data_IF_841839338055
#
_entry.id   IF_841839338055
#
_cell.length_a   1.000
_cell.length_b   1.000
_cell.length_c   1.000
_cell.angle_alpha   90.00
_cell.angle_beta   90.00
_cell.angle_gamma   90.00
#
_symmetry.space_group_name_H-M   'P 1'
#
loop_
_entity.id
_entity.type
_entity.pdbx_description
1 polymer ?
#
# COMPACT_ATOMS: atom_id res chain seq x y z
N UNK A 1 -8.80 13.01 13.64
CA UNK A 1 -7.62 12.86 12.77
C UNK A 1 -6.93 11.69 12.99
N UNK A 2 -6.84 10.76 11.69
CA UNK A 2 -6.67 9.43 11.75
C UNK A 2 -5.43 9.41 11.28
N UNK A 3 -4.26 8.91 12.05
CA UNK A 3 -3.07 9.12 11.43
C UNK A 3 -2.12 7.66 11.71
N UNK A 4 -1.70 6.78 10.64
CA UNK A 4 -1.14 5.85 11.03
C UNK A 4 0.49 5.56 11.28
N UNK A 5 1.13 4.92 11.98
CA UNK A 5 2.74 4.73 12.20
C UNK A 5 2.74 3.33 11.71
N UNK A 6 4.15 3.13 11.56
CA UNK A 6 4.89 2.19 10.91
C UNK A 6 6.17 2.07 11.35
N UNK A 7 7.17 0.72 11.84
CA UNK A 7 7.97 0.63 11.66
C UNK A 7 9.22 -0.33 11.37
N UNK A 8 10.09 -0.33 11.18
CA UNK A 8 10.87 -1.64 10.09
C UNK A 8 12.00 -1.43 11.02
N UNK A 9 12.50 -2.71 11.85
CA UNK A 9 13.64 -3.08 12.50
C UNK A 9 14.63 -4.02 11.54
N UNK A 10 15.97 -3.74 11.30
CA UNK A 10 16.95 -4.25 10.67
C UNK A 10 18.31 -4.63 11.61
N UNK A 11 18.06 -5.96 12.21
CA UNK A 11 18.77 -6.23 12.71
C UNK A 11 19.28 -8.15 11.80
N UNK A 12 19.35 -8.80 12.73
CA UNK A 12 19.36 -10.62 12.18
C UNK A 12 18.39 -10.60 11.77
N UNK A 13 17.20 -10.31 11.71
CA UNK A 13 15.68 -10.58 11.04
C UNK A 13 15.21 -9.18 10.90
N UNK A 14 14.28 -9.35 10.04
CA UNK A 14 13.92 -8.32 9.34
C UNK A 14 12.17 -7.89 10.18
N UNK A 15 12.17 -7.31 10.99
CA UNK A 15 10.57 -6.91 11.94
C UNK A 15 9.95 -5.65 11.60
N UNK A 16 8.89 -5.88 11.28
CA UNK A 16 8.25 -4.95 11.04
C UNK A 16 6.82 -4.74 11.51
N UNK A 17 6.21 -3.82 11.86
CA UNK A 17 4.96 -3.37 12.78
C UNK A 17 3.99 -2.35 12.10
N UNK A 18 3.31 -2.21 11.96
CA UNK A 18 2.25 -1.43 11.09
C UNK A 18 0.95 -1.18 12.32
N UNK A 19 0.82 -0.13 12.56
CA UNK A 19 -0.94 0.41 13.33
C UNK A 19 -1.83 1.27 12.44
N UNK A 20 -2.69 0.79 12.53
CA UNK A 20 -3.88 0.97 11.62
C UNK A 20 -5.04 2.14 12.80
N UNK A 21 -4.55 3.27 12.48
CA UNK A 21 -5.19 4.44 13.66
C UNK A 21 -6.14 4.59 12.17
N UNK A 22 -7.22 4.58 13.10
CA UNK A 22 -8.49 4.63 11.68
C UNK A 22 -9.76 5.08 12.48
N UNK A 23 -10.90 5.60 12.18
CA UNK A 23 -12.10 6.04 12.61
C UNK A 23 -12.83 5.07 13.26
N UNK A 24 -13.81 5.34 14.26
CA UNK A 24 -14.47 4.28 14.72
C UNK A 24 -15.67 3.82 13.93
N UNK A 25 -15.44 2.85 12.90
CA UNK A 25 -16.48 2.86 11.70
C UNK A 25 -16.13 1.06 11.43
N UNK A 26 -17.45 0.83 10.37
CA UNK A 26 -17.23 -0.38 10.47
C UNK A 26 -15.83 -0.61 9.24
N UNK A 27 -15.32 -1.25 9.17
CA UNK A 27 -14.12 -1.34 8.20
C UNK A 27 -13.80 -2.49 7.52
N UNK A 28 -13.63 -2.97 6.22
CA UNK A 28 -13.42 -4.30 5.66
C UNK A 28 -11.90 -4.60 5.69
N UNK A 29 -11.76 -5.55 6.16
CA UNK A 29 -10.34 -6.29 5.72
C UNK A 29 -10.07 -7.14 4.91
N UNK A 30 -8.73 -7.20 4.55
CA UNK A 30 -8.23 -8.08 3.16
C UNK A 30 -6.57 -8.67 3.69
N UNK A 31 -6.97 -9.82 4.20
CA UNK A 31 -5.80 -10.52 4.55
C UNK A 31 -5.44 -11.56 3.68
N UNK A 32 -4.30 -11.74 2.89
CA UNK A 32 -3.38 -12.52 2.19
C UNK A 32 -2.13 -13.06 3.00
N UNK A 33 -1.96 -14.34 2.96
CA UNK A 33 -1.07 -15.33 3.28
C UNK A 33 -0.79 -16.50 2.79
N UNK A 34 0.37 -16.00 1.81
CA UNK A 34 0.69 -17.03 0.78
C UNK A 34 2.53 -17.82 1.55
N UNK A 35 2.53 -18.74 0.44
CA UNK A 35 4.30 -18.60 1.06
C UNK A 35 4.75 -17.48 0.18
N UNK A 36 4.55 -16.67 -0.57
CA UNK A 36 5.67 -15.80 -1.32
C UNK A 36 5.43 -14.50 -0.45
N UNK A 37 4.19 -14.19 0.06
CA UNK A 37 3.95 -13.19 0.56
C UNK A 37 3.11 -13.14 1.86
N UNK A 38 3.10 -11.79 2.83
CA UNK A 38 1.72 -11.63 3.77
C UNK A 38 1.58 -10.21 3.72
N UNK A 39 0.43 -10.24 3.69
CA UNK A 39 -0.04 -8.58 3.98
C UNK A 39 -1.49 -8.24 4.43
N UNK A 40 -1.91 -7.31 5.05
CA UNK A 40 -2.84 -6.60 5.60
C UNK A 40 -3.42 -5.59 4.91
N UNK A 41 -4.78 -5.49 4.41
CA UNK A 41 -4.93 -4.50 3.87
C UNK A 41 -6.18 -4.02 4.72
N UNK A 42 -6.83 -2.64 4.36
CA UNK A 42 -8.07 -2.14 5.18
C UNK A 42 -8.93 -0.84 4.34
N UNK A 43 -10.29 -1.37 3.78
CA UNK A 43 -10.66 -1.03 2.95
C UNK A 43 -12.07 -0.37 3.83
N UNK A 44 -12.10 0.93 2.45
CA UNK A 44 -13.69 1.73 3.53
C UNK A 44 -14.53 0.80 3.58
N UNK A 45 -16.36 0.64 3.71
CA UNK A 45 -16.95 0.00 3.64
C UNK A 45 -17.78 0.43 2.04
N UNK A 46 -17.04 1.38 1.42
CA UNK A 46 -17.42 1.54 -0.43
C UNK A 46 -16.59 0.51 -1.03
N UNK A 47 -16.19 -0.03 -0.58
CA UNK A 47 -14.50 -1.13 -0.99
C UNK A 47 -13.54 -0.43 -1.31
N UNK A 48 -13.40 0.92 -1.39
CA UNK A 48 -12.06 1.61 -1.39
C UNK A 48 -10.97 1.02 -0.59
N UNK A 49 -9.61 0.80 -1.51
CA UNK A 49 -8.55 0.87 -0.05
C UNK A 49 -7.91 2.14 0.60
N UNK A 50 -7.80 1.92 1.44
CA UNK A 50 -7.35 2.74 2.52
C UNK A 50 -5.68 2.49 3.18
N UNK A 51 -5.29 1.15 3.56
CA UNK A 51 -4.54 1.54 3.89
C UNK A 51 -3.56 0.24 3.98
N UNK A 52 -2.68 -0.48 3.43
CA UNK A 52 -1.66 -1.89 3.39
C UNK A 52 -0.54 -1.88 4.23
N UNK A 53 -0.50 -3.10 4.97
CA UNK A 53 1.04 -3.58 5.05
C UNK A 53 1.39 -5.00 5.11
N UNK A 54 2.66 -5.27 4.13
CA UNK A 54 3.00 -6.51 4.38
C UNK A 54 4.90 -6.51 3.80
N UNK A 55 4.68 -7.85 3.95
CA UNK A 55 6.10 -8.50 3.49
C UNK A 55 5.74 -9.62 2.31
N UNK A 56 6.97 -10.04 1.46
CA UNK A 56 7.22 -10.42 0.88
C UNK A 56 8.56 -11.57 1.13
N UNK A 57 8.82 -12.98 0.22
CA UNK A 57 9.77 -13.69 0.58
C UNK A 57 10.92 -12.76 0.06
N UNK A 58 11.00 -11.68 -0.43
CA UNK A 58 12.67 -11.01 -1.34
C UNK A 58 12.61 -10.53 0.12
N UNK A 59 11.98 -10.09 1.01
CA UNK A 59 12.39 -9.10 2.16
C UNK A 59 12.25 -8.04 1.88
N UNK A 60 11.39 -7.61 1.19
CA UNK A 60 10.87 -6.32 0.73
C UNK A 60 9.31 -5.84 1.50
N UNK A 61 9.73 -4.83 2.16
CA UNK A 61 8.03 -4.26 2.98
C UNK A 61 7.41 -3.14 2.26
N UNK A 62 6.24 -3.40 2.12
CA UNK A 62 5.82 -2.69 1.25
C UNK A 62 4.82 -1.81 2.35
N UNK A 63 4.44 -0.49 2.26
CA UNK A 63 3.15 0.19 2.97
C UNK A 63 2.64 1.14 2.85
N UNK A 64 1.47 0.98 2.58
CA UNK A 64 0.51 2.22 2.04
C UNK A 64 -0.42 3.19 3.23
N UNK A 65 0.17 4.12 3.32
CA UNK A 65 -0.68 5.45 4.77
C UNK A 65 -1.53 6.05 3.71
N UNK A 66 -2.62 6.18 4.48
CA UNK A 66 -3.50 7.29 3.98
C UNK A 66 -3.02 8.59 4.14
N UNK A 67 -3.28 9.30 3.11
CA UNK A 67 -3.05 10.86 3.41
C UNK A 67 -3.93 12.10 2.56
N UNK A 68 -4.81 12.65 3.52
CA UNK A 68 -5.93 13.76 3.30
C UNK A 68 -4.84 14.61 1.66
N UNK A 69 -5.79 15.10 1.48
CA UNK A 69 -5.44 16.15 0.60
C UNK A 69 -4.80 16.16 -0.47
N UNK A 70 -4.34 15.20 -0.92
CA UNK A 70 -3.69 14.24 -2.21
C UNK A 70 -3.52 15.41 -3.36
N UNK A 71 -2.94 15.98 -3.82
CA UNK A 71 -3.23 17.16 -5.01
C UNK A 71 -2.46 16.34 -6.28
N UNK A 72 -2.17 15.44 -6.35
CA UNK A 72 -1.93 14.42 -7.71
C UNK A 72 -3.13 14.26 -8.82
N UNK A 73 -4.24 14.48 -8.28
CA UNK A 73 -5.22 14.61 -9.02
C UNK A 73 -6.02 13.50 -8.67
N UNK A 74 -7.12 13.10 -9.72
CA UNK A 74 -7.81 12.06 -9.60
C UNK A 74 -7.54 10.68 -10.31
N UNK A 75 -7.68 9.76 -9.83
CA UNK A 75 -7.30 8.43 -11.06
C UNK A 75 -8.29 8.43 -12.44
N UNK A 76 -8.10 8.51 -13.28
CA UNK A 76 -7.87 8.44 -14.90
C UNK A 76 -7.77 7.03 -15.49
N UNK A 77 -8.55 6.16 -15.96
CA UNK A 77 -8.21 4.96 -15.99
C UNK A 77 -7.59 4.62 -17.68
N UNK A 78 -6.15 5.00 -17.50
CA UNK A 78 -5.35 5.36 -18.75
C UNK A 78 -3.96 4.83 -18.22
N UNK A 79 -3.19 4.48 -19.16
CA UNK A 79 -1.39 3.39 -19.46
C UNK A 79 -0.95 4.62 -18.33
N UNK A 80 -1.25 5.70 -18.63
CA UNK A 80 -0.45 6.96 -17.60
C UNK A 80 -0.42 7.20 -16.13
N UNK A 81 -1.70 6.63 -15.86
CA UNK A 81 -1.60 6.46 -14.47
C UNK A 81 -1.69 5.31 -13.47
N UNK A 82 -1.52 5.20 -12.49
CA UNK A 82 -1.52 3.77 -11.71
C UNK A 82 -1.83 4.58 -9.74
N UNK A 83 -2.76 3.59 -10.09
CA UNK A 83 -2.96 4.01 -8.07
C UNK A 83 -2.13 3.74 -7.13
N UNK A 84 -1.75 4.71 -5.97
CA UNK A 84 -0.99 4.24 -5.46
C UNK A 84 -1.42 3.09 -4.68
N UNK A 85 -2.31 2.46 -4.37
CA UNK A 85 -2.50 1.10 -3.39
C UNK A 85 -2.48 -0.01 -4.58
N UNK A 86 -2.37 0.14 -5.84
CA UNK A 86 -2.01 -1.00 -6.92
C UNK A 86 -0.70 -0.94 -6.84
N UNK A 87 0.33 0.07 -7.14
CA UNK A 87 1.54 -0.54 -6.79
C UNK A 87 2.18 -0.48 -5.86
N UNK A 88 1.60 -0.62 -4.13
CA UNK A 88 2.18 -1.13 -3.15
C UNK A 88 1.84 -2.38 -3.16
N UNK A 89 0.59 -2.97 -3.58
CA UNK A 89 0.12 -4.00 -3.47
C UNK A 89 0.89 -5.10 -4.37
N UNK A 90 0.85 -4.47 -5.83
CA UNK A 90 2.00 -5.17 -6.78
C UNK A 90 3.45 -5.52 -6.12
N UNK A 91 4.02 -4.34 -5.35
CA UNK A 91 4.83 -4.55 -4.85
C UNK A 91 5.14 -5.43 -3.41
N UNK A 92 4.29 -5.62 -2.93
CA UNK A 92 4.27 -6.80 -1.51
C UNK A 92 4.31 -7.91 -2.13
N UNK A 93 3.07 -8.32 -3.58
CA UNK A 93 2.83 -9.45 -4.19
C UNK A 93 4.49 -9.94 -4.40
N UNK A 94 5.10 -8.99 -4.90
CA UNK A 94 6.32 -9.06 -5.86
C UNK A 94 6.46 -9.27 -7.56
N UNK A 95 5.11 -8.46 -7.91
CA UNK A 95 4.62 -8.47 -9.46
C UNK A 95 5.95 -7.55 -9.94
N UNK A 96 6.35 -6.77 -8.80
CA UNK A 96 7.34 -5.64 -9.58
C UNK A 96 8.42 -5.79 -8.41
N UNK A 97 9.61 -5.41 -8.99
CA UNK A 97 10.47 -5.11 -8.20
C UNK A 97 11.11 -3.70 -7.87
N UNK A 98 12.00 -3.17 -7.00
CA UNK A 98 12.21 -2.01 -6.87
C UNK A 98 12.93 -1.22 -7.53
N UNK A 99 13.42 -1.86 -8.59
CA UNK A 99 13.83 -0.94 -9.91
C UNK A 99 12.39 -0.74 -10.90
N UNK A 100 11.59 -1.88 -10.62
CA UNK A 100 10.21 -1.29 -11.32
C UNK A 100 9.80 -0.23 -10.93
N UNK A 101 9.55 -0.23 -9.59
CA UNK A 101 9.12 0.62 -9.10
C UNK A 101 9.49 2.26 -9.20
N UNK A 102 10.74 2.40 -9.32
CA UNK A 102 11.61 3.39 -10.21
C UNK A 102 10.98 3.66 -11.02
N UNK A 103 11.23 2.65 -12.02
CA UNK A 103 10.53 2.94 -13.52
C UNK A 103 9.33 3.40 -13.67
N UNK A 104 8.40 3.38 -12.84
CA UNK A 104 6.88 3.22 -12.93
C UNK A 104 6.71 4.82 -12.08
N UNK A 105 7.12 4.77 -11.27
CA UNK A 105 7.28 6.42 -10.80
C UNK A 105 7.95 7.34 -12.13
N UNK A 106 8.52 7.28 -12.87
CA UNK A 106 9.35 8.41 -14.25
C UNK A 106 8.56 8.40 -15.14
N UNK A 107 7.87 7.06 -15.43
CA UNK A 107 6.52 7.02 -16.52
C UNK A 107 5.95 7.24 -16.12
N UNK A 108 4.68 6.89 -14.75
CA UNK A 108 3.32 7.58 -14.70
C UNK A 108 2.77 7.92 -13.47
N UNK A 109 2.07 8.53 -13.82
CA UNK A 109 1.47 9.73 -12.69
C UNK A 109 0.94 8.59 -11.85
N UNK A 110 1.10 9.19 -9.96
CA UNK A 110 0.94 7.86 -8.96
C UNK A 110 -0.41 9.32 -8.69
N UNK A 111 -1.74 8.44 -8.33
CA UNK A 111 -3.04 9.00 -8.09
C UNK A 111 -3.59 8.01 -6.94
N UNK A 112 -4.45 8.93 -6.20
CA UNK A 112 -5.34 7.87 -5.74
C UNK A 112 -6.57 7.51 -6.18
N UNK A 113 -7.17 6.47 -5.92
CA UNK A 113 -8.18 5.83 -6.68
C UNK A 113 -9.61 6.38 -7.00
N UNK A 114 -9.76 7.45 -5.73
CA UNK A 114 -10.87 8.47 -5.49
C UNK A 114 -11.03 9.04 -4.38
N UNK A 115 -11.14 10.34 -4.02
CA UNK A 115 -11.49 11.06 -2.74
C UNK A 115 -12.35 10.28 -2.05
#
# INVERSE_FOLDING_TARGET
MTMCTRFVYRGDNIITGFNFDIDIVEWNHKIINTKDCFYIGIMRPDGMRHSYHGVNRNGNVGTLLYVHGNLSGTYQDSKDCITIADLVEQFIQAEVSFDDVLQILKERKIVYAAD
#
